data_IF_165860370072
#
_entry.id   IF_165860370072
#
_cell.length_a   1.000
_cell.length_b   1.000
_cell.length_c   1.000
_cell.angle_alpha   90.00
_cell.angle_beta   90.00
_cell.angle_gamma   90.00
#
_symmetry.space_group_name_H-M   'P 1'
#
loop_
_entity.id
_entity.type
_entity.pdbx_description
1 polymer ?
#
# COMPACT_ATOMS: atom_id res chain seq x y z
N UNK A 1 -30.75 0.84 0.50
CA UNK A 1 -29.59 1.52 0.04
C UNK A 1 -29.31 1.14 -1.35
N UNK A 2 -28.64 1.44 -1.87
CA UNK A 2 -27.81 0.82 -2.90
C UNK A 2 -26.88 0.98 -2.79
N UNK A 3 -25.91 -0.76 -3.22
CA UNK A 3 -24.57 -1.25 -2.59
C UNK A 3 -23.63 -0.22 -3.11
N UNK A 4 -22.79 0.34 -2.05
CA UNK A 4 -21.43 0.97 -2.64
C UNK A 4 -20.83 0.41 -2.96
N UNK A 5 -20.24 0.92 -4.29
CA UNK A 5 -19.20 0.40 -5.00
C UNK A 5 -17.58 0.64 -4.86
N UNK A 6 -17.06 -0.17 -4.56
CA UNK A 6 -15.40 -0.23 -4.02
C UNK A 6 -15.00 -0.37 -5.72
N UNK A 7 -14.20 0.86 -6.11
CA UNK A 7 -14.00 0.49 -7.59
C UNK A 7 -12.28 0.38 -7.53
N UNK A 8 -11.91 -0.25 -8.04
CA UNK A 8 -9.90 -0.08 -8.01
C UNK A 8 -9.58 -1.19 -8.35
N UNK A 9 -8.04 -1.15 -7.81
CA UNK A 9 -7.17 -2.79 -8.23
C UNK A 9 -7.92 -3.53 -7.12
N UNK A 10 -7.84 -4.83 -7.79
CA UNK A 10 -7.77 -6.22 -6.40
C UNK A 10 -7.06 -7.16 -7.01
N UNK A 11 -6.68 -7.84 -5.99
CA UNK A 11 -5.00 -9.04 -6.30
C UNK A 11 -5.77 -9.52 -7.10
N UNK A 12 -4.94 -10.44 -7.84
CA UNK A 12 -3.87 -10.32 -8.23
C UNK A 12 -3.68 -9.09 -9.24
N UNK A 13 -2.27 -7.91 -9.88
CA UNK A 13 -1.33 -8.01 -8.41
C UNK A 13 -1.43 -7.49 -6.90
N UNK A 14 -0.39 -7.81 -6.64
CA UNK A 14 -0.74 -8.17 -4.91
C UNK A 14 0.13 -6.58 -4.88
N UNK A 15 -0.43 -5.38 -4.75
CA UNK A 15 0.10 -4.12 -4.29
C UNK A 15 -1.07 -3.63 -3.31
N UNK A 16 0.05 -2.45 -2.91
CA UNK A 16 -0.60 -1.41 -1.56
C UNK A 16 -2.16 -1.10 -2.08
N UNK A 17 -2.55 -0.77 -2.88
CA UNK A 17 -4.02 -0.39 -3.51
C UNK A 17 -4.33 -1.40 -3.39
N UNK A 18 -4.05 -2.55 -3.59
CA UNK A 18 -4.85 -3.74 -4.09
C UNK A 18 -5.73 -4.13 -3.07
N UNK A 19 -4.53 -4.27 -2.31
CA UNK A 19 -4.83 -4.54 -0.62
C UNK A 19 -5.64 -3.70 0.25
N UNK A 20 -5.49 -2.31 -0.03
CA UNK A 20 -6.02 -1.52 0.70
C UNK A 20 -7.63 -1.44 0.58
N UNK A 21 -8.26 -1.84 -1.25
CA UNK A 21 -9.11 -1.76 -1.46
C UNK A 21 -9.62 -3.25 -1.01
N UNK A 22 -9.22 -4.25 -0.68
CA UNK A 22 -9.79 -5.79 -0.14
C UNK A 22 -10.01 -5.40 1.26
N UNK A 23 -9.11 -4.80 2.27
CA UNK A 23 -9.30 -4.43 3.36
C UNK A 23 -10.59 -3.11 3.94
N UNK A 24 -10.76 -2.38 3.00
CA UNK A 24 -11.69 -1.52 2.93
C UNK A 24 -13.49 -2.58 2.96
N UNK A 25 -13.00 -3.24 1.39
CA UNK A 25 -14.44 -3.84 1.27
C UNK A 25 -14.58 -4.59 2.21
N UNK A 26 -13.83 -5.68 2.77
CA UNK A 26 -14.20 -6.86 4.38
C UNK A 26 -14.54 -5.72 5.04
N UNK A 27 -13.52 -4.90 5.87
CA UNK A 27 -14.16 -3.98 6.97
C UNK A 27 -15.58 -3.42 6.72
N UNK A 28 -15.98 -2.68 5.43
CA UNK A 28 -17.31 -2.30 5.36
C UNK A 28 -18.22 -3.32 5.20
N UNK A 29 -18.15 -4.50 5.00
CA UNK A 29 -19.16 -5.65 5.15
C UNK A 29 -19.22 -5.85 6.54
N UNK A 30 -17.98 -6.18 7.28
CA UNK A 30 -18.07 -6.21 8.78
C UNK A 30 -18.90 -5.57 9.51
N UNK A 31 -18.99 -4.52 8.93
CA UNK A 31 -19.79 -3.33 9.70
C UNK A 31 -21.21 -3.34 9.41
N UNK A 32 -21.37 -4.26 8.10
CA UNK A 32 -22.71 -4.59 7.81
C UNK A 32 -23.33 -3.58 6.30
N UNK A 33 -22.35 -2.87 6.29
CA UNK A 33 -22.89 -2.31 4.92
C UNK A 33 -22.88 -2.97 3.85
N UNK A 34 -23.90 -2.60 3.14
CA UNK A 34 -24.17 -3.35 1.77
C UNK A 34 -22.74 -2.49 0.56
N UNK A 35 -22.02 -3.46 0.57
CA UNK A 35 -20.62 -2.71 -0.16
C UNK A 35 -20.43 -4.16 -1.18
N UNK A 36 -20.07 -3.88 -2.67
CA UNK A 36 -19.53 -4.78 -3.64
C UNK A 36 -17.87 -3.65 -4.37
N UNK A 37 -17.31 -5.09 -4.40
CA UNK A 37 -15.65 -4.58 -5.60
C UNK A 37 -15.47 -4.96 -6.70
N UNK A 38 -15.39 -3.64 -7.33
CA UNK A 38 -15.31 -4.21 -8.68
C UNK A 38 -13.78 -3.30 -9.12
N UNK A 39 -13.16 -5.04 -9.77
CA UNK A 39 -12.14 -4.79 -10.02
C UNK A 39 -11.75 -4.47 -12.10
N UNK A 40 -10.70 -3.43 -11.59
CA UNK A 40 -10.19 -2.79 -12.73
C UNK A 40 -9.30 -3.21 -13.39
N UNK A 41 -8.71 -4.76 -12.51
CA UNK A 41 -7.59 -5.26 -13.37
C UNK A 41 -7.68 -6.95 -13.48
N UNK A 42 -7.10 -7.96 -13.08
CA UNK A 42 -7.48 -9.05 -13.18
C UNK A 42 -8.68 -9.48 -12.03
N UNK A 43 -9.60 -11.03 -12.48
CA UNK A 43 -9.94 -11.47 -11.28
C UNK A 43 -9.39 -12.10 -9.92
N UNK A 44 -10.17 -11.35 -9.03
CA UNK A 44 -9.54 -12.07 -7.82
C UNK A 44 -9.30 -13.39 -7.15
N UNK A 45 -8.69 -14.12 -7.12
CA UNK A 45 -8.92 -15.68 -6.95
C UNK A 45 -9.18 -15.07 -5.20
N UNK A 46 -10.85 -16.16 -4.60
CA UNK A 46 -10.74 -16.29 -3.25
C UNK A 46 -11.45 -15.08 -2.73
N UNK A 47 -11.99 -13.90 -3.62
CA UNK A 47 -12.92 -13.13 -3.19
C UNK A 47 -14.23 -12.98 -3.58
N UNK A 48 -14.98 -13.62 -3.22
CA UNK A 48 -16.37 -13.93 -3.52
C UNK A 48 -17.38 -12.35 -3.93
N UNK A 49 -16.83 -11.28 -3.37
CA UNK A 49 -17.71 -10.12 -3.03
C UNK A 49 -16.82 -9.09 -4.09
N UNK A 50 -15.78 -9.60 -5.27
CA UNK A 50 -15.27 -8.97 -6.02
C UNK A 50 -15.68 -9.40 -7.70
N UNK A 51 -15.99 -8.45 -8.31
CA UNK A 51 -16.27 -9.05 -9.54
C UNK A 51 -15.51 -7.44 -10.79
N UNK A 52 -15.48 -8.61 -11.69
CA UNK A 52 -14.94 -8.01 -12.89
C UNK A 52 -15.18 -6.94 -13.49
N UNK A 53 -14.72 -5.43 -13.42
CA UNK A 53 -15.44 -4.68 -14.11
C UNK A 53 -15.79 -4.99 -15.40
N UNK A 54 -17.36 -4.61 -16.28
CA UNK A 54 -18.00 -4.82 -17.25
C UNK A 54 -18.41 -3.53 -17.70
N UNK A 55 -18.59 -3.41 -18.77
CA UNK A 55 -19.55 -2.29 -19.55
C UNK A 55 -20.75 -1.85 -19.02
N UNK A 56 -21.79 -2.97 -18.33
CA UNK A 56 -22.86 -2.52 -17.76
C UNK A 56 -22.70 -1.65 -16.30
N UNK A 57 -21.31 -1.75 -16.01
CA UNK A 57 -20.97 -1.52 -14.56
C UNK A 57 -20.83 0.24 -14.70
N UNK A 58 -21.23 0.54 -15.58
CA UNK A 58 -20.84 2.24 -16.23
C UNK A 58 -22.62 2.65 -16.07
N UNK A 59 -23.56 2.07 -16.52
CA UNK A 59 -24.70 2.34 -16.64
C UNK A 59 -25.38 2.35 -14.83
N UNK A 60 -24.80 1.95 -14.11
CA UNK A 60 -25.22 1.63 -12.57
C UNK A 60 -25.65 2.92 -12.15
N UNK A 61 -26.36 3.48 -11.45
CA UNK A 61 -26.68 4.57 -10.62
C UNK A 61 -26.15 4.78 -8.70
N UNK A 62 -25.01 3.36 -8.64
CA UNK A 62 -24.89 3.19 -7.36
C UNK A 62 -23.77 4.07 -6.77
N UNK A 63 -24.43 4.99 -5.83
CA UNK A 63 -22.53 5.14 -5.36
C UNK A 63 -21.08 4.57 -5.47
N UNK A 64 -20.41 5.40 -5.90
CA UNK A 64 -18.75 5.01 -6.30
C UNK A 64 -17.75 5.61 -5.30
N UNK A 65 -17.07 4.59 -4.76
CA UNK A 65 -15.65 4.91 -3.80
C UNK A 65 -14.65 4.64 -5.11
N UNK A 66 -13.77 5.25 -5.87
CA UNK A 66 -13.04 4.98 -6.77
C UNK A 66 -11.55 5.32 -6.19
N UNK A 67 -10.76 4.03 -6.18
CA UNK A 67 -9.12 4.07 -5.73
C UNK A 67 -8.35 4.12 -6.96
N UNK A 68 -7.66 4.96 -7.13
CA UNK A 68 -6.44 5.52 -7.76
C UNK A 68 -5.32 5.44 -7.76
N UNK A 69 -4.58 5.42 -7.97
CA UNK A 69 -2.99 5.83 -8.24
C UNK A 69 -2.33 6.73 -9.53
N UNK A 70 -1.26 7.17 -9.95
CA UNK A 70 -0.72 7.89 -10.91
C UNK A 70 -1.18 7.01 -12.40
N UNK A 71 -0.76 5.76 -12.04
CA UNK A 71 -0.85 4.59 -13.43
C UNK A 71 -2.61 4.83 -14.02
N UNK A 72 -3.22 4.75 -13.04
CA UNK A 72 -4.93 4.71 -13.36
C UNK A 72 -5.99 6.16 -13.54
N UNK A 73 -4.97 6.93 -14.06
CA UNK A 73 -5.85 8.22 -14.62
C UNK A 73 -6.66 8.45 -15.70
N UNK A 74 -6.33 7.49 -16.60
CA UNK A 74 -6.92 7.61 -17.99
C UNK A 74 -8.62 6.63 -17.35
N UNK A 75 -8.47 5.93 -16.53
CA UNK A 75 -10.00 5.00 -16.18
C UNK A 75 -10.57 6.34 -15.45
N UNK A 76 -9.58 7.05 -14.46
CA UNK A 76 -10.38 8.16 -14.05
C UNK A 76 -11.00 9.60 -14.93
N UNK A 77 -10.70 9.89 -16.50
CA UNK A 77 -10.79 10.56 -16.85
C UNK A 77 -12.16 10.05 -17.47
N UNK A 78 -12.56 8.53 -18.31
CA UNK A 78 -13.12 7.79 -18.76
C UNK A 78 -14.64 7.64 -18.05
N UNK A 79 -14.59 7.08 -16.49
CA UNK A 79 -15.29 7.16 -15.43
C UNK A 79 -16.11 7.89 -15.03
N UNK A 80 -15.40 9.11 -15.04
CA UNK A 80 -16.08 10.57 -14.54
C UNK A 80 -16.94 10.96 -15.28
N UNK A 81 -17.04 10.88 -16.74
CA UNK A 81 -17.24 11.82 -17.65
C UNK A 81 -18.78 10.98 -17.62
N UNK A 82 -18.66 9.28 -17.87
CA UNK A 82 -19.73 8.53 -17.36
C UNK A 82 -20.99 8.83 -16.16
N UNK A 83 -20.29 8.80 -15.11
CA UNK A 83 -20.63 9.75 -13.83
C UNK A 83 -21.49 10.31 -14.02
N UNK A 84 -20.75 11.51 -14.21
CA UNK A 84 -21.68 12.71 -14.48
C UNK A 84 -22.92 12.73 -15.40
N UNK A 85 -22.88 12.44 -16.24
CA UNK A 85 -24.29 11.98 -17.52
C UNK A 85 -25.21 11.14 -16.14
N UNK A 86 -24.57 10.46 -15.50
CA UNK A 86 -25.98 9.82 -15.25
C UNK A 86 -25.92 9.98 -13.49
N UNK A 87 -25.64 11.03 -13.39
CA UNK A 87 -26.17 11.67 -11.96
C UNK A 87 -25.26 10.89 -11.11
N UNK A 88 -24.90 9.99 -10.79
CA UNK A 88 -23.99 8.87 -10.07
C UNK A 88 -22.42 10.14 -8.98
N UNK A 89 -22.71 9.76 -7.77
CA UNK A 89 -22.17 10.27 -6.61
C UNK A 89 -20.82 9.60 -6.68
N UNK A 90 -19.83 10.30 -6.70
CA UNK A 90 -18.48 10.01 -6.41
C UNK A 90 -17.55 10.18 -5.54
N UNK A 91 -16.64 9.19 -4.48
CA UNK A 91 -15.77 10.11 -3.94
C UNK A 91 -14.14 9.07 -4.94
N UNK A 92 -12.90 10.05 -4.67
CA UNK A 92 -11.72 9.52 -5.09
C UNK A 92 -10.88 9.45 -3.71
N UNK A 93 -9.97 8.12 -3.60
CA UNK A 93 -8.99 8.46 -2.87
C UNK A 93 -7.72 7.66 -4.25
N UNK A 94 -6.91 8.86 -3.42
CA UNK A 94 -5.64 9.25 -4.58
C UNK A 94 -4.21 8.47 -3.60
N UNK A 95 -3.78 7.21 -3.99
CA UNK A 95 -2.88 6.69 -3.00
C UNK A 95 -1.59 6.99 -3.38
N UNK A 96 -1.37 7.50 -4.44
CA UNK A 96 -0.20 8.32 -4.97
C UNK A 96 -0.17 9.17 -6.11
N UNK A 97 0.22 10.59 -6.18
CA UNK A 97 -0.09 11.08 -7.31
C UNK A 97 1.50 12.40 -7.60
N UNK A 98 2.30 11.99 -8.64
CA UNK A 98 2.98 12.45 -8.76
C UNK A 98 2.73 12.83 -10.37
N UNK A 99 4.22 13.98 -10.61
CA UNK A 99 4.27 14.32 -11.58
C UNK A 99 4.14 13.75 -12.90
N UNK A 100 3.68 14.02 -13.89
CA UNK A 100 3.82 12.77 -15.32
C UNK A 100 3.70 13.69 -16.78
N UNK A 101 4.43 13.56 -17.56
CA UNK A 101 4.95 13.63 -18.77
C UNK A 101 3.15 14.01 -19.59
N UNK A 102 1.86 13.31 -19.10
CA UNK A 102 0.72 13.68 -19.40
C UNK A 102 0.25 14.90 -19.09
N UNK A 103 0.64 15.11 -17.84
CA UNK A 103 0.07 16.30 -17.43
C UNK A 103 0.83 17.27 -18.05
N UNK A 104 1.56 17.69 -18.60
CA UNK A 104 2.45 18.73 -19.43
C UNK A 104 1.23 19.42 -20.55
N UNK A 105 0.28 18.05 -21.62
CA UNK A 105 -0.62 18.61 -21.79
C UNK A 105 -1.96 18.99 -21.19
N UNK A 106 -2.30 20.59 -21.37
CA UNK A 106 -3.25 21.29 -20.68
C UNK A 106 -4.33 20.80 -20.91
N UNK A 107 -4.89 20.28 -22.12
CA UNK A 107 -6.27 19.12 -21.88
C UNK A 107 -6.21 17.97 -20.74
N UNK A 108 -5.63 17.36 -21.06
CA UNK A 108 -5.69 16.24 -20.04
C UNK A 108 -5.72 17.04 -18.49
N UNK A 109 -5.02 17.44 -18.09
CA UNK A 109 -4.65 18.61 -16.77
C UNK A 109 -6.47 18.80 -16.83
N UNK A 110 -6.80 19.88 -17.93
CA UNK A 110 -8.56 20.48 -17.45
C UNK A 110 -9.47 19.16 -17.19
N UNK A 111 -8.81 17.80 -18.12
CA UNK A 111 -9.96 17.00 -17.72
C UNK A 111 -10.06 16.43 -16.29
N UNK A 112 -8.89 16.10 -16.00
CA UNK A 112 -8.48 15.62 -14.65
C UNK A 112 -8.67 16.29 -13.43
N UNK A 113 -8.86 17.49 -13.92
CA UNK A 113 -8.94 18.80 -12.28
C UNK A 113 -10.53 19.02 -12.66
N UNK A 114 -10.95 18.82 -13.58
CA UNK A 114 -12.64 18.65 -14.13
C UNK A 114 -13.00 17.22 -12.52
N UNK A 115 -12.30 16.22 -13.62
CA UNK A 115 -13.38 15.49 -12.87
C UNK A 115 -12.67 14.83 -11.34
N UNK A 116 -11.59 15.42 -10.48
CA UNK A 116 -11.61 15.71 -9.48
C UNK A 116 -12.56 16.63 -8.53
N UNK A 117 -12.73 17.83 -9.21
CA UNK A 117 -13.76 18.97 -8.69
C UNK A 117 -15.12 17.95 -9.14
N UNK A 118 -15.81 17.26 -9.79
CA UNK A 118 -16.77 16.97 -9.47
C UNK A 118 -17.44 15.58 -8.67
N UNK A 119 -16.12 15.23 -7.84
CA UNK A 119 -15.98 14.10 -7.14
C UNK A 119 -16.90 14.75 -5.39
N UNK A 120 -17.64 13.84 -4.58
CA UNK A 120 -18.37 14.59 -3.44
C UNK A 120 -16.94 14.95 -2.32
N UNK A 121 -16.04 14.18 -2.61
CA UNK A 121 -14.93 14.35 -1.94
C UNK A 121 -13.83 13.81 -2.37
N UNK A 122 -12.62 14.22 -2.06
CA UNK A 122 -10.90 13.54 -2.56
C UNK A 122 -10.47 13.06 -1.02
N UNK A 123 -10.30 12.20 -1.42
CA UNK A 123 -9.50 11.57 -0.26
C UNK A 123 -7.77 11.22 -0.87
N UNK A 124 -6.61 12.06 0.29
CA UNK A 124 -5.44 11.54 0.12
C UNK A 124 -4.61 10.78 1.35
N UNK A 125 -3.55 10.28 0.51
CA UNK A 125 -3.66 8.96 1.90
C UNK A 125 -2.14 9.97 2.68
N UNK A 126 -1.73 10.73 2.40
CA UNK A 126 -1.22 12.14 2.84
C UNK A 126 -1.36 13.61 2.77
N UNK A 127 -0.76 13.94 3.66
CA UNK A 127 -0.92 15.63 3.09
C UNK A 127 -0.06 15.84 1.54
N UNK A 128 1.44 15.27 1.51
CA UNK A 128 1.98 15.19 0.37
C UNK A 128 1.12 15.14 -1.07
N UNK A 129 0.48 14.27 -0.62
CA UNK A 129 -0.11 13.36 -1.97
C UNK A 129 -1.30 14.80 -2.07
N UNK A 130 -1.96 15.33 -1.09
CA UNK A 130 -3.21 16.35 -1.55
C UNK A 130 -2.60 17.57 -2.03
N UNK A 131 -1.39 18.02 -1.08
CA UNK A 131 -0.27 18.88 -2.13
C UNK A 131 -0.02 18.75 -3.11
N UNK A 132 0.18 17.72 -3.60
CA UNK A 132 0.85 17.36 -4.99
C UNK A 132 -0.79 18.03 -5.57
N UNK A 133 -1.81 16.87 -5.75
CA UNK A 133 -2.73 17.51 -6.75
C UNK A 133 -3.38 19.03 -6.68
N UNK A 134 -3.38 19.45 -5.69
CA UNK A 134 -3.47 20.60 -5.75
C UNK A 134 -2.45 21.81 -6.56
N UNK A 135 -1.36 21.23 -6.56
CA UNK A 135 -0.10 22.12 -7.51
C UNK A 135 -0.12 21.67 -8.85
N UNK A 136 -0.26 20.38 -9.38
CA UNK A 136 -0.37 19.78 -10.58
C UNK A 136 -1.71 20.45 -11.11
N UNK A 137 -2.58 20.14 -10.54
CA UNK A 137 -4.21 20.80 -11.02
C UNK A 137 -5.02 21.54 -10.82
N UNK A 138 -4.17 22.30 -9.84
CA UNK A 138 -4.80 23.99 -9.57
C UNK A 138 -6.44 23.92 -8.83
N UNK A 139 -6.33 22.84 -8.15
CA UNK A 139 -7.30 22.64 -7.52
C UNK A 139 -7.72 22.80 -6.16
N UNK A 140 -8.65 23.78 -5.53
CA UNK A 140 -8.66 23.16 -3.78
C UNK A 140 -10.18 22.28 -4.09
N UNK A 141 -10.12 21.71 -3.33
CA UNK A 141 -11.68 20.93 -3.39
C UNK A 141 -12.14 21.16 -1.89
N UNK A 142 -13.45 21.78 -1.83
CA UNK A 142 -13.99 21.87 -0.45
C UNK A 142 -14.13 20.66 0.45
N UNK A 143 -14.15 19.59 0.02
CA UNK A 143 -14.50 18.13 0.96
C UNK A 143 -13.31 17.50 0.45
N UNK A 144 -11.85 17.94 0.55
CA UNK A 144 -10.89 17.04 0.37
C UNK A 144 -9.96 16.50 2.02
N UNK A 145 -9.72 15.46 2.12
CA UNK A 145 -9.61 14.45 3.58
C UNK A 145 -8.38 14.09 2.97
N UNK A 146 -7.64 14.17 4.41
CA UNK A 146 -6.27 12.84 4.53
C UNK A 146 -6.60 11.91 5.33
N UNK A 147 -6.69 10.74 4.53
CA UNK A 147 -7.10 9.83 5.76
C UNK A 147 -5.64 8.29 4.88
N UNK A 148 -5.19 8.54 6.15
CA UNK A 148 -4.08 6.85 5.94
C UNK A 148 -4.72 5.74 4.88
N UNK A 149 -4.00 5.42 4.35
CA UNK A 149 -4.18 3.80 4.06
C UNK A 149 -4.11 2.87 4.68
N UNK A 150 -3.52 2.95 6.01
CA UNK A 150 -3.52 2.29 6.76
C UNK A 150 -5.08 1.46 7.05
N UNK A 151 -5.60 -0.05 7.07
CA UNK A 151 -7.03 -0.56 7.24
C UNK A 151 -6.77 -1.64 8.25
N UNK A 152 -7.61 -2.23 9.26
CA UNK A 152 -7.47 -3.63 9.39
C UNK A 152 -6.73 -4.63 8.55
N UNK A 153 -5.88 -5.55 9.59
CA UNK A 153 -5.66 -6.81 8.11
C UNK A 153 -7.08 -7.65 7.73
N UNK A 154 -7.22 -7.69 6.74
CA UNK A 154 -8.75 -8.05 6.35
C UNK A 154 -8.86 -9.90 6.90
N UNK A 155 -9.73 -10.10 6.88
CA UNK A 155 -9.91 -11.93 7.22
C UNK A 155 -9.75 -12.81 6.37
N UNK A 156 -9.55 -12.13 5.36
CA UNK A 156 -9.25 -12.94 4.23
C UNK A 156 -7.18 -13.00 4.17
N UNK A 157 -6.86 -12.10 4.56
CA UNK A 157 -5.00 -12.21 4.65
C UNK A 157 -4.96 -12.92 6.19
N UNK A 158 -5.78 -12.34 6.95
CA UNK A 158 -5.71 -13.72 8.49
C UNK A 158 -5.59 -14.99 8.09
N UNK A 159 -6.26 -15.64 6.93
CA UNK A 159 -6.59 -17.07 7.11
C UNK A 159 -5.69 -17.39 5.81
N UNK A 160 -4.31 -16.31 5.39
CA UNK A 160 -3.64 -16.93 4.23
C UNK A 160 -2.75 -17.22 5.31
N UNK A 161 -1.92 -18.54 4.74
CA UNK A 161 -0.82 -19.51 4.73
C UNK A 161 0.15 -18.86 4.56
N UNK A 162 1.69 -19.13 5.26
CA UNK A 162 2.95 -18.69 4.12
C UNK A 162 3.01 -19.50 2.87
N UNK A 163 3.47 -18.60 1.95
CA UNK A 163 3.60 -19.36 0.82
C UNK A 163 4.66 -20.84 0.60
N UNK A 164 4.14 -21.81 0.03
CA UNK A 164 5.85 -22.14 -0.51
C UNK A 164 6.75 -21.84 -0.82
N UNK A 165 6.18 -20.61 -1.45
CA UNK A 165 7.71 -20.27 -2.07
C UNK A 165 8.53 -19.23 -0.94
N UNK A 166 8.11 -19.19 0.16
CA UNK A 166 8.88 -18.65 0.53
C UNK A 166 10.18 -19.80 1.25
N UNK A 167 11.35 -19.27 1.68
CA UNK A 167 12.42 -20.64 1.70
C UNK A 167 12.48 -20.65 3.29
N UNK A 168 12.73 -22.23 3.42
CA UNK A 168 12.56 -22.53 4.88
C UNK A 168 13.74 -22.16 5.37
N UNK A 169 15.15 -22.03 4.93
CA UNK A 169 16.05 -21.46 5.90
C UNK A 169 15.77 -19.79 6.52
N UNK A 170 14.91 -18.88 5.89
CA UNK A 170 14.55 -18.09 6.37
C UNK A 170 13.16 -18.30 7.38
N UNK A 171 12.37 -19.12 7.17
CA UNK A 171 10.95 -19.23 7.89
C UNK A 171 11.63 -20.16 9.28
N UNK A 172 12.90 -20.91 9.52
CA UNK A 172 13.49 -21.56 10.55
C UNK A 172 14.92 -21.01 10.87
N UNK A 173 14.93 -19.15 10.41
CA UNK A 173 16.11 -18.47 11.24
C UNK A 173 15.88 -18.23 12.55
N UNK A 174 16.70 -18.08 13.36
CA UNK A 174 16.59 -17.32 14.77
C UNK A 174 16.40 -15.59 14.68
N UNK A 175 16.38 -15.21 13.87
CA UNK A 175 16.21 -13.47 13.63
C UNK A 175 15.72 -13.75 12.16
N UNK A 176 14.43 -13.56 11.64
CA UNK A 176 14.12 -12.83 10.47
C UNK A 176 13.77 -11.98 10.03
N UNK A 177 14.35 -11.65 8.98
CA UNK A 177 14.48 -10.12 8.78
C UNK A 177 13.21 -10.27 7.17
N UNK A 178 12.54 -9.32 7.01
CA UNK A 178 11.81 -9.37 5.73
C UNK A 178 11.56 -7.68 5.31
N UNK A 179 12.11 -7.62 3.58
CA UNK A 179 11.65 -6.86 3.11
C UNK A 179 10.67 -7.02 1.77
N UNK A 180 10.14 -5.90 1.43
CA UNK A 180 9.25 -6.18 0.18
C UNK A 180 9.48 -4.88 -0.82
N UNK A 181 9.13 -4.76 -2.09
CA UNK A 181 8.71 -4.46 -3.10
C UNK A 181 7.76 -4.42 -3.73
N UNK A 182 6.48 -3.59 -4.19
CA UNK A 182 5.67 -4.45 -4.90
C UNK A 182 5.85 -4.23 -6.29
N UNK A 183 6.78 -3.63 -6.88
CA UNK A 183 7.61 -3.79 -8.30
C UNK A 183 8.96 -3.79 -8.15
N UNK A 184 10.08 -4.34 -9.22
CA UNK A 184 11.41 -4.10 -9.86
C UNK A 184 11.05 -2.90 -10.33
N UNK A 185 11.92 -1.94 -10.09
CA UNK A 185 11.70 -0.29 -10.99
C UNK A 185 12.63 0.44 -10.10
N UNK A 186 12.92 1.70 -11.11
CA UNK A 186 13.81 2.35 -11.21
C UNK A 186 12.90 3.73 -10.94
N UNK A 187 13.59 4.63 -10.27
CA UNK A 187 13.36 6.44 -9.73
C UNK A 187 14.44 6.93 -9.84
N UNK A 188 14.83 7.92 -11.01
CA UNK A 188 16.35 8.55 -11.02
C UNK A 188 17.35 8.21 -11.76
N UNK A 189 17.55 6.52 -11.92
CA UNK A 189 17.97 5.69 -12.37
C UNK A 189 18.78 4.63 -11.31
N UNK A 190 17.95 4.86 -10.19
CA UNK A 190 18.41 3.88 -8.95
C UNK A 190 16.99 2.80 -8.83
N UNK A 191 17.07 1.59 -8.05
CA UNK A 191 16.44 1.04 -7.13
C UNK A 191 15.51 2.10 -6.74
N UNK A 192 14.25 1.85 -7.06
CA UNK A 192 13.23 2.63 -6.10
C UNK A 192 12.95 2.56 -4.40
N UNK A 193 13.02 0.97 -4.61
CA UNK A 193 12.98 0.05 -2.96
C UNK A 193 14.03 0.48 -1.91
N UNK A 194 14.96 0.69 -3.39
CA UNK A 194 16.54 0.38 -2.31
C UNK A 194 16.88 -0.92 -2.05
N UNK A 195 16.37 -1.99 -2.33
CA UNK A 195 17.26 -3.35 -1.86
C UNK A 195 18.28 -3.50 -2.57
N UNK A 196 19.14 -2.49 -3.06
CA UNK A 196 20.71 -2.74 -3.26
C UNK A 196 20.98 -1.67 -2.11
N UNK A 197 20.75 -0.73 -1.14
CA UNK A 197 21.23 -0.34 0.17
C UNK A 197 20.67 -1.67 0.46
N UNK A 198 20.16 -1.97 0.92
CA UNK A 198 19.56 -3.44 2.13
C UNK A 198 20.86 -4.37 1.84
N UNK A 199 21.07 -4.91 0.92
CA UNK A 199 21.87 -6.12 0.55
C UNK A 199 22.97 -5.70 0.62
N UNK A 200 23.42 -4.46 0.48
CA UNK A 200 25.10 -3.94 0.64
C UNK A 200 25.08 -3.85 2.63
N UNK A 201 24.00 -2.87 3.13
CA UNK A 201 23.60 -3.22 4.61
C UNK A 201 23.98 -4.34 5.54
N UNK A 202 23.19 -5.57 4.64
CA UNK A 202 23.14 -7.13 5.29
C UNK A 202 24.58 -7.70 5.05
N UNK A 203 24.87 -7.39 3.90
CA UNK A 203 26.66 -8.34 4.16
C UNK A 203 27.28 -7.56 4.75
N UNK A 204 27.46 -6.43 5.50
CA UNK A 204 28.31 -6.03 6.06
C UNK A 204 28.01 -6.56 7.81
N UNK A 205 26.91 -6.77 7.53
CA UNK A 205 26.37 -7.38 9.15
C UNK A 205 27.05 -9.04 9.66
N UNK A 206 27.93 -9.23 11.06
CA UNK A 206 29.06 -10.02 10.75
C UNK A 206 27.96 -11.25 11.57
N UNK A 207 26.48 -10.89 11.94
CA UNK A 207 26.07 -11.68 12.75
C UNK A 207 25.00 -13.14 11.65
N UNK A 208 25.54 -14.03 12.28
CA UNK A 208 25.19 -15.49 11.39
C UNK A 208 23.52 -16.11 11.91
N UNK A 209 22.98 -15.48 13.05
CA UNK A 209 21.84 -15.70 13.31
C UNK A 209 20.86 -15.08 12.61
N UNK A 210 21.09 -14.54 11.48
CA UNK A 210 20.03 -13.49 11.33
C UNK A 210 19.72 -13.41 9.46
N UNK A 211 18.44 -14.07 9.12
CA UNK A 211 18.42 -14.37 7.69
C UNK A 211 17.18 -13.07 6.94
N UNK A 212 17.68 -12.71 5.74
CA UNK A 212 16.95 -11.92 4.90
C UNK A 212 15.96 -12.51 4.02
N UNK A 213 14.77 -12.19 4.19
CA UNK A 213 13.91 -12.72 3.07
C UNK A 213 13.33 -11.32 2.00
N UNK A 214 13.46 -11.33 0.69
CA UNK A 214 13.26 -9.79 0.07
C UNK A 214 11.77 -10.25 -0.74
N UNK A 215 10.60 -10.46 -1.01
CA UNK A 215 9.73 -10.13 -1.17
C UNK A 215 9.18 -9.36 -2.49
N UNK A 216 9.47 -9.53 -3.80
CA UNK A 216 9.21 -8.86 -5.06
C UNK A 216 8.01 -9.37 -5.38
N UNK A 217 6.83 -7.94 -5.78
CA UNK A 217 5.72 -7.97 -6.73
C UNK A 217 6.21 -8.00 -7.97
N UNK A 218 5.67 -7.19 -8.91
CA UNK A 218 5.60 -7.29 -10.32
C UNK A 218 6.92 -7.17 -10.68
N UNK A 219 7.12 -7.49 -11.95
CA UNK A 219 8.88 -7.10 -12.42
C UNK A 219 8.71 -6.47 -13.80
N UNK A 220 9.07 -4.90 -13.69
CA UNK A 220 8.82 -3.81 -14.55
C UNK A 220 10.52 -3.42 -15.41
N UNK A 221 11.37 -4.10 -14.58
CA UNK A 221 12.89 -3.81 -15.08
C UNK A 221 13.67 -4.73 -14.74
N UNK A 222 13.92 -6.12 -15.77
CA UNK A 222 14.29 -6.80 -15.82
C UNK A 222 15.83 -6.97 -15.16
N UNK A 223 16.66 -5.73 -16.28
CA UNK A 223 17.92 -5.67 -15.73
C UNK A 223 18.44 -5.61 -14.42
N UNK A 224 17.45 -4.63 -13.37
CA UNK A 224 17.61 -4.51 -12.32
C UNK A 224 17.30 -5.21 -11.72
N UNK A 225 16.17 -6.92 -11.72
CA UNK A 225 15.94 -7.88 -10.99
C UNK A 225 17.27 -8.37 -10.89
N UNK A 226 18.22 -8.58 -12.48
CA UNK A 226 19.18 -9.78 -12.29
C UNK A 226 20.41 -9.38 -11.50
N UNK A 227 20.53 -7.58 -11.41
CA UNK A 227 21.58 -7.13 -10.52
C UNK A 227 21.40 -7.32 -8.88
N UNK A 228 20.29 -7.34 -8.31
CA UNK A 228 19.45 -8.21 -7.21
C UNK A 228 19.89 -9.20 -7.08
N UNK A 229 19.32 -10.20 -7.48
CA UNK A 229 19.96 -11.88 -7.85
C UNK A 229 21.06 -11.52 -7.64
N UNK A 230 22.07 -11.27 -8.54
CA UNK A 230 23.62 -11.53 -8.19
C UNK A 230 24.10 -10.82 -7.11
N UNK A 231 23.69 -9.95 -6.60
CA UNK A 231 23.95 -9.45 -5.01
C UNK A 231 23.69 -9.70 -3.81
N UNK A 232 22.39 -10.42 -3.89
CA UNK A 232 21.38 -11.57 -3.26
C UNK A 232 22.32 -13.15 -3.11
N UNK A 233 22.97 -13.64 -3.85
CA UNK A 233 23.76 -14.69 -4.01
C UNK A 233 24.82 -14.68 -3.67
N UNK A 234 25.85 -13.35 -3.36
CA UNK A 234 27.04 -13.40 -2.59
C UNK A 234 26.98 -13.76 -1.07
N UNK A 235 26.09 -13.74 -0.40
CA UNK A 235 25.39 -13.99 0.87
C UNK A 235 23.79 -15.10 1.20
N UNK A 236 24.55 -16.10 1.67
CA UNK A 236 23.64 -17.37 1.54
C UNK A 236 22.54 -17.17 2.89
N UNK A 237 22.32 -16.09 3.57
CA UNK A 237 21.63 -15.82 4.33
C UNK A 237 20.25 -15.15 3.64
N UNK A 238 20.49 -14.58 2.65
CA UNK A 238 19.71 -13.63 1.26
C UNK A 238 18.70 -14.70 0.83
N UNK A 239 17.66 -14.53 0.85
CA UNK A 239 16.81 -15.23 -0.44
C UNK A 239 15.56 -14.07 -0.95
N UNK A 240 15.18 -14.25 -2.02
CA UNK A 240 14.68 -13.49 -3.10
C UNK A 240 13.22 -14.08 -3.01
N UNK A 241 12.40 -13.91 -3.44
CA UNK A 241 10.93 -14.36 -4.13
C UNK A 241 10.30 -13.47 -4.90
N UNK A 242 10.61 -13.42 -6.01
CA UNK A 242 9.82 -13.11 -7.36
C UNK A 242 8.70 -13.07 -7.25
N UNK A 243 7.68 -12.62 -8.26
CA UNK A 243 6.46 -12.73 -8.39
C UNK A 243 5.27 -13.29 -7.09
N UNK A 244 5.61 -12.86 -5.82
CA UNK A 244 4.96 -13.26 -4.90
C UNK A 244 3.55 -12.97 -4.98
N UNK A 245 2.73 -14.29 -5.22
CA UNK A 245 1.04 -13.92 -5.20
C UNK A 245 0.67 -13.80 -4.04
N UNK A 246 1.00 -14.15 -2.72
CA UNK A 246 0.60 -14.20 -1.72
C UNK A 246 0.36 -12.75 -0.99
N UNK A 247 -0.57 -12.62 0.07
CA UNK A 247 -0.52 -11.81 0.99
C UNK A 247 0.83 -11.53 2.01
N UNK A 248 1.20 -10.24 2.77
CA UNK A 248 2.16 -10.04 3.20
C UNK A 248 1.97 -10.04 4.58
N UNK A 249 1.00 -10.16 4.73
CA UNK A 249 0.47 -10.07 6.24
C UNK A 249 0.79 -11.36 7.38
N UNK A 250 0.86 -12.44 6.81
CA UNK A 250 1.41 -13.66 7.27
C UNK A 250 2.63 -13.68 7.62
N UNK A 251 3.50 -13.47 6.68
CA UNK A 251 4.78 -12.90 6.37
C UNK A 251 5.48 -11.83 7.16
N UNK A 252 5.09 -10.53 7.56
CA UNK A 252 4.86 -10.05 8.13
C UNK A 252 5.15 -9.92 9.95
N UNK A 253 4.12 -10.57 10.34
CA UNK A 253 3.28 -11.57 11.46
C UNK A 253 4.87 -12.78 11.25
N UNK A 254 5.14 -13.02 10.94
CA UNK A 254 6.36 -14.22 11.03
C UNK A 254 7.99 -13.88 10.87
N UNK A 255 7.73 -12.45 10.61
CA UNK A 255 9.28 -11.67 10.81
C UNK A 255 9.21 -11.45 11.87
N UNK A 256 10.54 -11.19 12.49
CA UNK A 256 11.12 -10.24 14.01
C UNK A 256 11.32 -8.75 13.20
N UNK A 257 11.65 -8.56 12.33
CA UNK A 257 12.31 -7.18 11.88
C UNK A 257 11.99 -6.70 10.38
N UNK A 258 11.03 -5.63 10.30
CA UNK A 258 10.73 -5.35 9.05
C UNK A 258 11.55 -4.67 8.12
N UNK A 259 12.27 -4.25 7.53
CA UNK A 259 12.66 -2.89 6.79
C UNK A 259 12.18 -2.20 5.09
N UNK A 260 12.33 -1.02 4.59
CA UNK A 260 11.46 -0.92 4.55
C UNK A 260 12.49 0.79 3.84
N UNK A 261 13.84 -0.13 2.91
CA UNK A 261 14.93 0.74 2.66
C UNK A 261 14.44 2.10 1.40
N UNK A 262 13.16 2.38 1.15
CA UNK A 262 12.82 2.63 -0.13
C UNK A 262 13.25 4.56 -0.17
N UNK A 263 13.58 4.54 -1.43
CA UNK A 263 13.91 6.04 -2.12
C UNK A 263 12.89 7.46 -1.56
N UNK A 264 12.17 6.81 -1.98
CA UNK A 264 11.17 7.55 -2.06
C UNK A 264 9.59 6.72 -2.25
N UNK A 265 8.17 7.68 -1.75
CA UNK A 265 7.44 7.11 -0.82
C UNK A 265 5.95 7.86 -1.13
N UNK A 266 4.73 7.78 -1.52
CA UNK A 266 3.65 8.76 -1.44
C UNK A 266 2.83 9.14 -0.12
N UNK A 267 3.58 8.56 1.17
CA UNK A 267 3.16 8.32 2.32
C UNK A 267 3.51 7.22 2.85
N UNK A 268 3.50 7.09 4.70
CA UNK A 268 3.86 5.89 5.24
C UNK A 268 3.46 4.27 4.45
N UNK A 269 4.41 3.89 4.65
CA UNK A 269 4.36 2.43 4.08
C UNK A 269 2.97 1.41 5.01
N UNK A 270 2.45 1.26 4.04
CA UNK A 270 1.29 0.21 4.43
C UNK A 270 2.31 -1.31 5.45
N UNK A 271 3.58 -1.54 4.93
CA UNK A 271 3.89 -3.00 5.05
C UNK A 271 4.97 -2.51 6.42
N UNK A 272 5.53 -1.32 7.50
CA UNK A 272 5.64 -0.63 7.95
C UNK A 272 4.60 -0.39 9.27
N UNK A 273 3.47 0.33 8.71
CA UNK A 273 2.32 0.18 9.72
C UNK A 273 1.55 -1.22 10.31
N UNK A 274 1.77 -1.97 9.37
CA UNK A 274 1.48 -3.36 9.56
C UNK A 274 2.61 -4.01 10.96
N UNK A 275 3.87 -3.60 9.93
CA UNK A 275 4.87 -4.32 11.43
C UNK A 275 4.73 -3.87 12.54
N UNK A 276 4.56 -2.66 13.00
CA UNK A 276 4.37 -1.68 14.17
C UNK A 276 3.05 -2.56 14.58
N UNK A 277 2.00 -2.72 14.20
CA UNK A 277 0.91 -3.17 14.63
C UNK A 277 0.78 -4.49 15.67
N UNK A 278 1.56 -5.08 14.37
CA UNK A 278 1.63 -6.82 14.56
C UNK A 278 3.05 -6.97 15.59
N UNK A 279 3.33 -5.59 16.53
CA UNK A 279 4.49 -5.84 17.42
C UNK A 279 6.31 -6.61 17.14
N UNK A 280 6.05 -6.06 15.88
CA UNK A 280 7.55 -5.73 14.83
C UNK A 280 8.37 -4.78 14.75
N UNK A 281 9.46 -5.12 14.47
CA UNK A 281 10.22 -4.28 14.48
C UNK A 281 10.46 -3.51 13.72
N UNK A 282 10.30 -2.43 13.37
CA UNK A 282 10.18 -1.52 12.14
C UNK A 282 11.74 -0.46 11.33
N UNK A 283 11.91 -0.69 10.74
CA UNK A 283 13.25 0.15 10.30
C UNK A 283 12.84 0.24 8.94
N UNK A 284 13.36 1.65 8.54
CA UNK A 284 12.75 2.45 7.21
C UNK A 284 13.85 4.24 6.90
N UNK A 285 13.83 4.02 5.59
CA UNK A 285 14.58 5.38 5.35
C UNK A 285 13.02 6.56 6.08
N UNK A 286 14.71 7.60 5.88
CA UNK A 286 13.51 8.51 6.44
C UNK A 286 13.21 9.34 4.93
N UNK A 287 13.39 9.04 3.98
CA UNK A 287 12.58 9.23 2.75
C UNK A 287 11.38 10.65 2.99
N UNK A 288 10.53 9.73 3.49
CA UNK A 288 8.84 10.52 3.78
C UNK A 288 9.02 10.11 5.86
N UNK A 289 7.97 11.04 6.22
CA UNK A 289 7.78 11.33 7.38
C UNK A 289 7.65 9.84 8.45
N UNK A 290 7.87 8.84 9.31
CA UNK A 290 7.55 7.74 9.72
C UNK A 290 6.60 8.24 10.74
N UNK A 291 5.86 6.62 11.17
CA UNK A 291 4.90 7.16 12.27
C UNK A 291 6.27 6.59 14.01
N UNK A 292 5.39 7.76 14.44
CA UNK A 292 6.21 7.47 15.86
C UNK A 292 6.75 5.40 16.34
N UNK A 293 7.58 5.52 16.77
CA UNK A 293 8.39 4.39 16.97
C UNK A 293 8.90 3.27 16.02
N UNK A 294 8.49 3.98 14.59
CA UNK A 294 9.49 3.40 13.53
C UNK A 294 11.46 3.62 13.85
N UNK A 295 12.13 3.06 13.59
CA UNK A 295 13.48 3.19 13.37
C UNK A 295 13.99 3.71 12.28
N UNK A 296 14.44 4.68 11.95
CA UNK A 296 14.50 5.50 11.00
C UNK A 296 16.40 5.65 11.02
N UNK A 297 16.33 5.58 9.24
CA UNK A 297 18.08 5.40 9.17
C UNK A 297 17.93 6.67 7.72
N UNK A 298 19.11 7.08 7.99
CA UNK A 298 19.63 7.99 6.72
C UNK A 298 19.21 7.58 4.86
N UNK A 299 18.54 8.22 4.32
CA UNK A 299 18.08 7.84 2.94
C UNK A 299 19.15 7.62 2.35
N UNK A 300 19.53 6.35 1.31
CA UNK A 300 20.62 5.48 0.70
C UNK A 300 21.73 5.44 1.49
N UNK A 301 21.92 5.46 2.58
CA UNK A 301 23.63 5.49 3.73
C UNK A 301 23.31 4.06 4.51
N UNK A 302 24.12 3.13 3.51
CA UNK A 302 24.24 1.70 4.02
C UNK A 302 24.24 1.70 5.13
N UNK A 303 25.24 1.76 5.71
CA UNK A 303 26.06 2.13 7.02
C UNK A 303 25.13 2.42 8.48
N UNK A 304 24.04 3.34 7.96
CA UNK A 304 23.82 3.40 8.94
C UNK A 304 22.12 2.83 9.24
N UNK A 305 21.39 2.01 7.92
CA UNK A 305 20.76 1.11 7.83
C UNK A 305 21.01 -0.15 8.38
N UNK A 306 22.95 -0.67 8.08
CA UNK A 306 23.48 -1.80 9.08
C UNK A 306 23.70 -1.41 10.42
N UNK A 307 24.08 -0.21 11.25
CA UNK A 307 23.58 -0.31 12.70
C UNK A 307 22.14 -0.49 12.92
N UNK A 308 21.31 0.36 12.11
CA UNK A 308 19.79 0.10 12.72
C UNK A 308 19.51 -1.20 12.63
N UNK A 309 19.95 -1.91 11.76
CA UNK A 309 19.57 -3.82 11.43
C UNK A 309 20.22 -4.20 12.89
N UNK A 310 21.48 -4.09 12.47
CA UNK A 310 22.65 -4.57 14.18
C UNK A 310 21.84 -4.33 15.03
N UNK A 311 21.18 -3.36 16.03
CA UNK A 311 20.66 -2.80 17.41
C UNK A 311 18.98 -3.59 16.91
N UNK A 312 18.49 -4.05 16.10
CA UNK A 312 17.58 -4.42 16.38
C UNK A 312 17.20 -6.32 16.28
N UNK A 313 18.78 -6.64 15.51
CA UNK A 313 19.36 -7.72 15.70
C UNK A 313 19.34 -8.48 17.37
N UNK A 314 20.27 -7.19 17.90
CA UNK A 314 20.35 -7.68 19.22
C UNK A 314 18.93 -7.54 20.46
N UNK A 315 18.45 -6.69 19.87
CA UNK A 315 17.06 -6.05 21.20
C UNK A 315 16.28 -7.96 20.78
N UNK A 316 16.09 -8.44 19.87
CA UNK A 316 14.98 -9.39 19.15
C UNK A 316 16.15 -10.39 19.88
N UNK A 317 17.66 -10.75 19.95
CA UNK A 317 17.94 -11.90 20.93
C UNK A 317 17.69 -11.26 22.22
N UNK A 318 18.16 -10.55 22.71
CA UNK A 318 17.61 -10.58 24.28
C UNK A 318 15.98 -10.41 24.33
N UNK A 319 15.48 -10.48 23.60
CA UNK A 319 14.03 -10.91 23.69
C UNK A 319 13.23 -10.02 24.12
N UNK A 320 13.90 -8.56 23.91
CA UNK A 320 13.51 -7.39 23.43
C UNK A 320 12.19 -7.07 22.41
N UNK A 321 10.65 -6.53 22.67
CA UNK A 321 10.01 -6.26 21.71
C UNK A 321 9.83 -4.81 21.84
N UNK A 322 8.94 -4.20 20.61
CA UNK A 322 8.99 -3.07 20.34
C UNK A 322 7.61 -2.39 20.79
N UNK A 323 7.14 -1.50 21.32
CA UNK A 323 6.10 -0.85 21.81
C UNK A 323 5.05 -1.61 20.45
N UNK A 324 4.07 -2.02 20.63
CA UNK A 324 2.98 -1.95 20.04
C UNK A 324 2.09 -0.52 19.53
N UNK A 325 2.05 -0.09 18.45
CA UNK A 325 1.43 1.00 18.38
C UNK A 325 0.69 1.26 17.14
N UNK A 326 -0.99 2.19 17.35
CA UNK A 326 -1.73 1.69 16.25
C UNK A 326 -1.32 2.93 15.15
N UNK A 327 -0.65 3.41 14.63
CA UNK A 327 -0.55 4.81 14.12
C UNK A 327 -1.55 4.89 12.91
N UNK A 328 -2.46 4.48 12.60
CA UNK A 328 -3.68 4.74 12.11
C UNK A 328 -5.08 3.82 12.03
N UNK A 329 -5.25 3.62 13.52
CA UNK A 329 -6.61 3.09 13.78
C UNK A 329 -7.61 3.66 13.94
N UNK A 330 -7.81 5.05 13.29
CA UNK A 330 -8.81 6.03 13.14
C UNK A 330 -9.15 6.19 11.05
N UNK A 331 -8.68 5.32 10.83
CA UNK A 331 -8.73 5.73 9.15
C UNK A 331 -9.99 5.08 8.46
N UNK A 332 -10.43 3.89 9.25
CA UNK A 332 -11.91 3.04 8.51
C UNK A 332 -12.76 3.87 9.21
N UNK A 333 -12.90 4.34 10.45
CA UNK A 333 -13.52 5.45 11.44
C UNK A 333 -14.05 6.64 10.46
N UNK A 334 -12.78 7.20 9.60
CA UNK A 334 -12.78 8.39 9.09
C UNK A 334 -13.63 8.02 8.02
N UNK A 335 -13.33 7.05 7.01
CA UNK A 335 -14.22 7.05 5.91
C UNK A 335 -15.29 6.78 6.04
N UNK A 336 -16.00 5.64 7.44
CA UNK A 336 -17.46 5.85 7.64
C UNK A 336 -17.69 6.67 7.56
N UNK A 337 -17.38 7.69 8.16
CA UNK A 337 -17.82 8.82 8.54
C UNK A 337 -18.24 10.31 7.30
N UNK A 338 -17.40 9.66 6.57
CA UNK A 338 -17.22 10.49 5.23
C UNK A 338 -18.63 10.11 4.70
N UNK A 339 -18.74 8.67 4.43
CA UNK A 339 -20.04 8.03 3.69
C UNK A 339 -21.04 8.43 4.55
N UNK A 340 -21.26 8.36 5.18
CA UNK A 340 -22.29 8.66 6.30
C UNK A 340 -23.14 9.98 5.65
N UNK A 341 -22.31 11.00 6.30
CA UNK A 341 -21.80 12.78 5.74
C UNK A 341 -22.40 12.61 4.72
N UNK A 342 -21.83 11.68 3.35
CA UNK A 342 -22.43 11.85 1.88
C UNK A 342 -23.41 11.04 1.77
N UNK A 343 -24.03 10.60 2.50
CA UNK A 343 -25.26 9.43 1.95
C UNK A 343 -25.20 8.52 1.41
N UNK A 344 -24.06 7.88 1.28
CA UNK A 344 -23.57 6.51 0.78
C UNK A 344 -24.09 5.74 1.78
N UNK A 345 -23.55 5.33 2.78
CA UNK A 345 -24.32 4.19 3.67
C UNK A 345 -25.25 4.84 4.85
N UNK A 346 -26.10 4.28 5.63
CA UNK A 346 -26.92 4.95 7.08
C UNK A 346 -26.30 5.13 7.85
N UNK A 347 -26.78 5.67 8.35
CA UNK A 347 -26.16 6.35 10.32
C UNK A 347 -26.20 5.28 11.10
N UNK A 348 -26.71 4.16 10.89
CA UNK A 348 -26.95 2.93 11.50
C UNK A 348 -25.42 2.19 11.69
N UNK A 349 -24.20 2.26 11.05
CA UNK A 349 -23.02 1.61 10.88
C UNK A 349 -22.09 2.53 11.62
N UNK A 350 -21.88 2.52 12.83
CA UNK A 350 -20.58 3.33 13.47
C UNK A 350 -19.55 2.42 13.66
N UNK A 351 -18.55 2.45 13.31
CA UNK A 351 -17.58 1.67 14.33
C UNK A 351 -17.50 1.63 15.58
N UNK A 352 -17.61 0.09 16.43
CA UNK A 352 -16.86 0.36 17.71
C UNK A 352 -15.97 1.30 18.48
N UNK A 353 -15.67 2.19 18.70
CA UNK A 353 -14.57 2.40 19.05
C UNK A 353 -13.30 1.45 19.78
N UNK A 354 -12.66 0.69 19.04
CA UNK A 354 -12.00 -0.34 19.87
C UNK A 354 -10.36 0.07 19.92
#
# INVERSE_FOLDING_TARGET
>A
MKPLRILGPFPPPYGGVAIHCVRLLESLKELGVDAEGVSLGGLPGGLESVRAFRPWHLLSRDPVHYHTDEGNFRWMLLLSWFWRMLGVKYIVTVHSFRHRKEFEDQRTRTRLASAYKHAEAIVAISNEVLEDIQRELGIAHKRSKVVPSNLPVSAWEQRSEISSAIPLAWTSSPVRILANAGAVTQFQGKDLYGIDVLLTAFRDLTSDSAALCIVLGGVRDVELLKKIHMAAAQDSRVSVVTEYSGALAPLVRHAHIVVRPTRTEGGPSLTISEAMEMGRWAIASDAVPRPAGCITFRNEDHTDLTRAIHDCIQRVQSGTMPETSQPYSQALTQLVNLYQRLGFVSTTHTPAEV
#
